data_IF_657727429164
#
_entry.id   IF_657727429164
#
_cell.length_a   1.000
_cell.length_b   1.000
_cell.length_c   1.000
_cell.angle_alpha   90.00
_cell.angle_beta   90.00
_cell.angle_gamma   90.00
#
_symmetry.space_group_name_H-M   'P 1'
#
loop_
_entity.id
_entity.type
_entity.pdbx_description
1 polymer ?
#
# COMPACT_ATOMS: atom_id res chain seq x y z
N UNK A 1 37.65 -25.63 -72.46
CA UNK A 1 37.61 -23.99 -72.38
C UNK A 1 38.78 -24.08 -71.18
N UNK A 2 39.83 -23.40 -71.94
CA UNK A 2 41.08 -23.46 -70.64
C UNK A 2 40.49 -22.23 -69.86
N UNK A 3 40.64 -22.43 -68.50
CA UNK A 3 40.47 -21.76 -67.46
C UNK A 3 41.66 -20.51 -67.26
N UNK A 4 41.44 -19.06 -67.63
CA UNK A 4 42.09 -18.34 -67.50
C UNK A 4 42.54 -17.91 -65.61
N UNK A 5 43.73 -17.69 -65.59
CA UNK A 5 44.06 -17.58 -63.99
C UNK A 5 43.22 -16.27 -62.95
N UNK A 6 42.55 -15.19 -64.25
CA UNK A 6 41.60 -13.82 -63.27
C UNK A 6 40.84 -14.72 -63.34
N UNK A 7 39.66 -15.77 -64.17
CA UNK A 7 38.73 -16.18 -63.88
C UNK A 7 38.44 -17.11 -62.72
N UNK A 8 39.91 -17.24 -62.32
CA UNK A 8 39.67 -18.37 -61.14
C UNK A 8 40.07 -17.82 -59.87
N UNK A 9 41.07 -16.42 -60.12
CA UNK A 9 41.10 -15.39 -58.80
C UNK A 9 39.54 -14.67 -58.52
N UNK A 10 39.01 -14.41 -59.63
CA UNK A 10 37.54 -13.90 -59.20
C UNK A 10 36.41 -14.87 -58.53
N UNK A 11 36.75 -16.49 -58.79
CA UNK A 11 35.67 -17.07 -58.13
C UNK A 11 36.28 -17.73 -56.59
N UNK A 12 37.21 -17.31 -56.51
CA UNK A 12 37.95 -17.53 -55.13
C UNK A 12 37.80 -16.70 -54.37
N UNK A 13 37.91 -15.54 -54.80
CA UNK A 13 37.09 -14.53 -53.93
C UNK A 13 35.68 -14.28 -54.05
N UNK A 14 34.73 -14.57 -54.93
CA UNK A 14 33.22 -14.88 -54.63
C UNK A 14 33.05 -15.83 -53.29
N UNK A 15 33.95 -16.79 -53.29
CA UNK A 15 33.66 -17.79 -52.27
C UNK A 15 34.26 -17.51 -51.27
N UNK A 16 35.32 -16.44 -50.99
CA UNK A 16 35.73 -15.49 -49.52
C UNK A 16 34.68 -14.53 -49.42
N UNK A 17 34.22 -14.22 -50.32
CA UNK A 17 33.09 -13.16 -49.90
C UNK A 17 31.89 -13.38 -49.35
N UNK A 18 31.48 -15.04 -49.86
CA UNK A 18 30.02 -15.62 -49.86
C UNK A 18 30.68 -16.02 -48.15
N UNK A 19 31.96 -16.41 -47.85
CA UNK A 19 31.84 -17.16 -46.52
C UNK A 19 32.14 -15.96 -45.39
N UNK A 20 32.53 -14.91 -45.80
CA UNK A 20 32.38 -13.50 -45.30
C UNK A 20 31.17 -12.75 -44.65
N UNK A 21 30.23 -12.92 -45.78
CA UNK A 21 28.75 -13.21 -45.60
C UNK A 21 27.71 -13.79 -44.73
N UNK A 22 28.12 -15.10 -44.86
CA UNK A 22 27.49 -16.35 -44.40
C UNK A 22 27.90 -16.05 -42.78
N UNK A 23 29.13 -15.58 -42.62
CA UNK A 23 29.72 -15.44 -41.48
C UNK A 23 28.92 -14.26 -40.52
N UNK A 24 28.97 -13.63 -40.74
CA UNK A 24 28.41 -11.90 -40.65
C UNK A 24 26.39 -12.23 -40.42
N UNK A 25 25.64 -13.15 -41.37
CA UNK A 25 24.58 -13.40 -40.80
C UNK A 25 24.05 -14.17 -39.57
N UNK A 26 25.26 -15.30 -39.60
CA UNK A 26 24.62 -16.42 -38.32
C UNK A 26 25.86 -15.40 -37.04
N UNK A 27 26.01 -14.36 -37.07
CA UNK A 27 26.90 -13.52 -36.16
C UNK A 27 25.83 -12.59 -35.55
N UNK A 28 25.19 -11.92 -36.73
CA UNK A 28 23.89 -11.05 -36.95
C UNK A 28 22.47 -11.82 -36.17
N UNK A 29 22.69 -13.34 -36.22
CA UNK A 29 21.42 -14.17 -36.04
C UNK A 29 21.81 -14.66 -34.54
N UNK A 30 22.83 -14.80 -34.15
CA UNK A 30 23.03 -14.80 -32.64
C UNK A 30 23.17 -13.59 -31.84
N UNK A 31 23.00 -12.33 -32.10
CA UNK A 31 23.20 -11.14 -31.28
C UNK A 31 21.69 -10.90 -31.19
N UNK A 32 20.80 -11.30 -32.52
CA UNK A 32 19.17 -11.01 -32.43
C UNK A 32 18.54 -12.57 -31.04
N UNK A 33 18.70 -13.22 -31.15
CA UNK A 33 18.39 -14.27 -30.73
C UNK A 33 18.82 -14.41 -28.80
N UNK A 34 19.81 -14.05 -28.92
CA UNK A 34 20.78 -13.33 -27.09
C UNK A 34 19.76 -11.98 -26.91
N UNK A 35 19.63 -10.78 -27.79
CA UNK A 35 18.81 -9.68 -27.51
C UNK A 35 17.29 -9.96 -26.91
N UNK A 36 17.08 -10.88 -27.81
CA UNK A 36 15.67 -11.55 -27.46
C UNK A 36 15.46 -12.09 -26.16
N UNK A 37 16.32 -12.89 -25.54
CA UNK A 37 16.24 -13.64 -24.70
C UNK A 37 16.86 -12.81 -23.48
N UNK A 38 17.34 -11.84 -23.32
CA UNK A 38 17.84 -10.47 -22.82
C UNK A 38 16.90 -9.86 -22.15
N UNK A 39 16.19 -9.56 -23.27
CA UNK A 39 15.02 -8.45 -23.22
C UNK A 39 13.34 -9.37 -22.63
N UNK A 40 13.57 -10.34 -22.52
CA UNK A 40 12.58 -12.01 -22.30
C UNK A 40 12.55 -11.58 -20.44
N UNK A 41 14.33 -11.85 -20.01
CA UNK A 41 14.59 -11.70 -18.75
C UNK A 41 14.36 -10.63 -18.22
N UNK A 42 14.80 -9.34 -18.75
CA UNK A 42 14.53 -8.14 -18.40
C UNK A 42 12.79 -7.73 -17.83
N UNK A 43 12.50 -8.10 -18.94
CA UNK A 43 10.72 -7.51 -18.87
C UNK A 43 10.31 -8.50 -17.18
N UNK A 44 10.94 -9.92 -17.42
CA UNK A 44 10.19 -10.82 -16.23
C UNK A 44 11.11 -10.45 -14.48
N UNK A 45 11.83 -9.55 -14.89
CA UNK A 45 12.69 -9.06 -13.60
C UNK A 45 12.12 -8.02 -13.65
N UNK A 46 11.56 -6.95 -14.53
CA UNK A 46 10.76 -5.89 -13.79
C UNK A 46 9.59 -6.51 -13.45
N UNK A 47 8.84 -7.31 -14.05
CA UNK A 47 7.58 -7.57 -13.11
C UNK A 47 7.80 -8.64 -12.19
N UNK A 48 9.36 -8.80 -11.67
CA UNK A 48 9.08 -9.30 -9.79
C UNK A 48 9.33 -7.76 -9.25
N UNK A 49 10.50 -7.00 -9.92
CA UNK A 49 10.41 -5.81 -8.77
C UNK A 49 8.97 -5.02 -8.74
N UNK A 50 8.16 -4.76 -9.39
CA UNK A 50 6.63 -4.19 -9.15
C UNK A 50 5.83 -5.18 -8.08
N UNK A 51 6.52 -6.74 -8.12
CA UNK A 51 5.43 -7.29 -7.16
C UNK A 51 6.11 -7.29 -6.04
N UNK A 52 7.35 -7.09 -5.73
CA UNK A 52 8.46 -6.99 -4.83
C UNK A 52 7.85 -5.72 -3.77
N UNK A 53 7.50 -4.38 -4.86
CA UNK A 53 6.97 -3.09 -4.49
C UNK A 53 5.59 -3.38 -3.42
N UNK A 54 4.57 -4.09 -4.81
CA UNK A 54 3.12 -3.98 -3.99
C UNK A 54 3.36 -5.08 -2.79
N UNK A 55 4.19 -5.27 -2.65
CA UNK A 55 4.76 -6.87 -1.19
C UNK A 55 4.93 -5.22 -0.22
N UNK A 56 5.68 -4.94 -0.44
CA UNK A 56 6.24 -3.78 0.75
C UNK A 56 5.41 -2.87 1.00
N UNK A 57 4.68 -2.57 0.22
CA UNK A 57 3.54 -1.29 0.55
C UNK A 57 2.66 -1.99 1.56
N UNK A 58 1.95 -3.51 0.97
CA UNK A 58 1.51 -4.32 1.87
C UNK A 58 1.87 -4.50 3.52
N UNK A 59 3.46 -4.84 3.35
CA UNK A 59 4.17 -5.22 5.06
C UNK A 59 4.09 -3.80 5.25
N UNK A 60 4.31 -2.58 4.96
CA UNK A 60 3.88 -1.05 5.64
C UNK A 60 2.51 -0.66 6.23
N UNK A 61 2.47 -1.28 5.21
CA UNK A 61 0.48 -0.87 6.14
C UNK A 61 0.21 -1.76 7.11
N UNK A 62 0.36 -2.58 7.23
CA UNK A 62 0.10 -4.28 7.74
C UNK A 62 1.05 -3.46 9.17
N UNK A 63 2.43 -2.89 9.45
CA UNK A 63 3.27 -2.32 10.43
C UNK A 63 2.55 -1.18 10.77
N UNK A 64 2.03 -0.12 9.79
CA UNK A 64 1.15 0.85 10.61
C UNK A 64 0.39 0.36 11.23
N UNK A 65 -0.76 -0.40 10.75
CA UNK A 65 -1.98 -1.06 11.47
C UNK A 65 -1.28 -1.37 12.75
N UNK A 66 -0.45 -2.35 12.98
CA UNK A 66 0.01 -2.93 13.98
C UNK A 66 0.46 -2.13 15.05
N UNK A 67 0.98 -1.01 14.51
CA UNK A 67 1.54 0.12 15.47
C UNK A 67 0.21 1.06 15.72
N UNK A 68 -0.57 1.13 15.51
CA UNK A 68 -1.63 1.31 15.28
C UNK A 68 -2.94 1.25 16.83
N UNK A 69 -2.81 -0.11 16.24
CA UNK A 69 -2.89 -1.14 17.66
C UNK A 69 -2.64 -0.93 19.24
N UNK A 70 -1.01 -1.26 18.89
CA UNK A 70 -0.03 -1.01 19.69
C UNK A 70 -0.05 0.21 20.76
N UNK A 71 0.20 1.47 19.84
CA UNK A 71 0.19 2.81 20.86
C UNK A 71 -0.96 3.72 20.47
N UNK A 72 -1.32 4.02 19.21
CA UNK A 72 -2.29 4.69 18.73
C UNK A 72 -3.38 5.07 18.27
N UNK A 73 -4.10 3.73 18.64
CA UNK A 73 -5.24 3.56 18.34
C UNK A 73 -6.61 3.67 19.67
N UNK A 74 -7.27 3.64 19.65
CA UNK A 74 -8.68 3.79 20.79
C UNK A 74 -9.00 2.40 21.35
N UNK A 75 -8.45 2.23 22.67
CA UNK A 75 -8.00 0.99 22.95
C UNK A 75 -6.70 0.64 23.05
N UNK A 76 -6.03 1.17 22.76
CA UNK A 76 -4.31 0.52 22.51
C UNK A 76 -4.25 -0.41 23.11
N UNK A 77 -3.17 -1.11 23.27
CA UNK A 77 -2.44 -2.37 24.15
C UNK A 77 -1.83 -1.80 25.39
N UNK A 78 -1.02 -0.45 24.77
CA UNK A 78 0.35 -0.26 25.76
C UNK A 78 -0.77 0.33 26.80
N UNK A 79 -2.30 1.54 26.31
CA UNK A 79 -2.95 2.51 27.23
C UNK A 79 -3.56 1.33 28.39
N UNK A 80 -3.95 0.37 27.49
CA UNK A 80 -4.42 -0.63 28.51
C UNK A 80 -3.28 -1.54 30.03
N UNK A 81 -2.09 -1.71 29.05
CA UNK A 81 -1.23 -2.58 30.42
C UNK A 81 -0.57 -1.81 31.18
N UNK A 82 -0.39 -0.10 31.04
CA UNK A 82 -0.42 0.93 31.89
C UNK A 82 -2.08 1.07 32.86
N UNK A 83 -2.94 0.73 32.10
CA UNK A 83 -3.99 0.76 33.62
C UNK A 83 -3.93 -0.53 34.08
N UNK A 84 -3.68 -1.80 33.55
CA UNK A 84 -3.33 -2.78 34.77
C UNK A 84 -2.61 -2.51 35.81
N UNK A 85 -1.39 -1.69 35.84
CA UNK A 85 -0.14 -1.20 36.67
C UNK A 85 -1.05 -0.01 37.44
N UNK A 86 -1.75 0.79 37.16
CA UNK A 86 -2.21 1.95 37.98
C UNK A 86 -2.89 0.77 38.76
N UNK A 87 -3.80 -0.44 38.56
CA UNK A 87 -4.42 -1.41 39.09
C UNK A 87 -3.88 -2.38 40.18
N UNK A 88 -2.62 -1.58 40.15
CA UNK A 88 -1.51 -2.93 41.56
C UNK A 88 -0.68 -3.93 40.56
N UNK A 89 -1.06 -4.09 39.19
CA UNK A 89 -0.60 -5.60 39.05
C UNK A 89 1.28 -5.16 38.79
N UNK A 90 1.85 -6.27 39.51
CA UNK A 90 3.40 -6.45 39.64
C UNK A 90 3.62 -6.59 38.00
N UNK A 91 4.62 -5.85 37.75
CA UNK A 91 5.19 -5.69 36.34
C UNK A 91 6.67 -5.65 36.41
N UNK A 92 7.26 -6.42 35.75
CA UNK A 92 8.89 -7.23 36.30
C UNK A 92 9.55 -6.29 35.37
N UNK A 93 9.43 -5.61 34.42
CA UNK A 93 9.88 -4.87 34.02
C UNK A 93 8.78 -3.75 32.98
N UNK A 94 9.30 -2.42 33.03
CA UNK A 94 8.41 -1.41 32.58
C UNK A 94 8.19 -1.10 31.34
N UNK A 95 7.37 -0.68 30.19
CA UNK A 95 7.40 -0.81 29.08
C UNK A 95 8.26 0.94 28.96
N UNK A 96 8.83 1.53 28.10
CA UNK A 96 9.64 3.26 28.17
C UNK A 96 8.38 4.33 28.68
N UNK A 97 8.75 4.87 29.84
CA UNK A 97 7.66 5.80 30.01
C UNK A 97 7.10 6.64 29.10
N UNK A 98 8.01 7.04 27.98
CA UNK A 98 7.64 8.08 27.46
C UNK A 98 6.31 7.90 26.42
N UNK A 99 6.39 6.51 26.04
CA UNK A 99 5.99 5.82 24.68
C UNK A 99 5.07 5.69 25.65
N UNK A 100 4.29 5.30 26.74
CA UNK A 100 3.09 4.72 27.93
C UNK A 100 2.22 5.63 27.81
N UNK A 101 3.01 7.29 28.28
CA UNK A 101 2.62 8.46 28.33
C UNK A 101 1.34 8.90 27.51
N UNK A 102 2.44 9.03 26.07
CA UNK A 102 2.03 9.07 24.62
C UNK A 102 0.71 8.64 24.61
N UNK A 103 0.89 7.21 24.57
CA UNK A 103 -0.22 6.14 24.28
C UNK A 103 -1.62 6.30 25.07
N UNK A 104 -1.25 6.35 26.16
CA UNK A 104 -2.33 6.84 27.13
C UNK A 104 -3.02 8.20 26.60
N UNK A 105 -2.54 8.96 26.57
CA UNK A 105 -2.78 10.19 26.17
C UNK A 105 -3.54 10.11 24.57
N UNK A 106 -3.01 9.35 23.58
CA UNK A 106 -4.05 9.49 22.25
C UNK A 106 -5.35 8.68 22.83
N UNK A 107 -5.36 7.16 23.64
CA UNK A 107 -6.50 6.78 23.43
C UNK A 107 -7.18 7.92 24.35
N UNK A 108 -7.27 8.54 25.23
CA UNK A 108 -7.95 9.46 25.54
C UNK A 108 -8.83 10.80 24.94
N UNK A 109 -7.62 11.29 23.79
CA UNK A 109 -7.97 12.32 23.07
C UNK A 109 -9.07 11.38 22.03
N UNK A 110 -8.49 9.98 21.91
CA UNK A 110 -9.71 8.96 21.08
C UNK A 110 -11.01 9.07 21.38
N UNK A 111 -11.19 8.74 22.82
CA UNK A 111 -12.62 8.82 23.44
C UNK A 111 -13.18 10.17 23.75
N UNK A 112 -12.30 11.15 23.96
CA UNK A 112 -12.84 12.93 23.80
C UNK A 112 -13.51 12.78 22.50
N UNK A 113 -12.94 12.83 21.61
CA UNK A 113 -13.57 13.43 20.27
C UNK A 113 -14.47 12.44 19.77
N UNK A 114 -14.64 11.42 20.24
CA UNK A 114 -15.48 10.31 19.77
C UNK A 114 -16.85 10.47 20.68
N UNK A 115 -17.48 11.27 21.78
CA UNK A 115 -18.54 11.52 22.00
C UNK A 115 -19.65 12.34 21.38
N UNK A 116 -20.51 11.00 20.86
CA UNK A 116 -21.86 12.33 19.98
C UNK A 116 -21.77 13.32 20.50
N UNK A 117 -22.45 14.64 19.96
CA UNK A 117 -22.94 15.40 20.65
C UNK A 117 -24.28 14.99 20.93
N UNK A 118 -25.12 14.70 22.28
CA UNK A 118 -26.10 14.82 22.64
C UNK A 118 -27.09 15.54 22.01
N UNK A 119 -28.29 15.29 20.83
CA UNK A 119 -28.66 16.15 20.43
C UNK A 119 -29.12 17.08 22.18
N UNK A 120 -29.42 18.21 22.29
CA UNK A 120 -30.01 18.99 22.97
C UNK A 120 -31.33 18.66 23.33
N UNK A 121 -31.62 18.12 24.80
CA UNK A 121 -32.54 18.22 25.57
C UNK A 121 -33.17 19.43 25.65
N UNK A 122 -33.77 20.27 24.60
CA UNK A 122 -34.32 21.79 24.33
C UNK A 122 -35.88 21.53 23.55
N UNK A 123 -36.04 20.08 23.74
CA UNK A 123 -37.42 20.22 23.11
C UNK A 123 -38.51 19.28 23.59
N UNK A 124 -38.42 19.60 25.55
CA UNK A 124 -39.47 19.56 26.12
C UNK A 124 -40.05 20.53 26.67
N UNK A 125 -40.24 22.17 25.92
CA UNK A 125 -41.01 23.30 26.13
C UNK A 125 -41.70 23.46 25.21
N UNK A 126 -42.89 23.55 24.90
CA UNK A 126 -43.98 23.99 24.48
C UNK A 126 -45.09 23.42 24.01
N UNK A 127 -45.88 22.95 24.85
CA UNK A 127 -47.28 22.55 24.55
C UNK A 127 -48.49 22.82 25.50
N UNK A 128 -48.20 23.82 25.95
CA UNK A 128 -49.77 24.10 27.03
C UNK A 128 -50.12 25.35 26.95
N UNK A 129 -49.89 25.88 25.61
CA UNK A 129 -50.98 26.89 25.15
C UNK A 129 -51.93 26.60 23.89
N UNK A 130 -52.88 25.90 23.82
CA UNK A 130 -54.13 25.75 23.24
C UNK A 130 -55.42 25.24 23.88
N UNK A 131 -55.61 25.01 24.63
CA UNK A 131 -57.16 25.18 25.08
C UNK A 131 -57.36 26.27 26.30
N UNK A 132 -57.62 27.52 25.82
CA UNK A 132 -58.41 28.58 26.22
C UNK A 132 -59.21 29.12 25.47
N UNK A 133 -59.63 28.79 24.40
CA UNK A 133 -60.47 29.82 23.57
C UNK A 133 -61.37 28.94 22.31
N UNK A 134 -62.83 28.54 23.14
CA UNK A 134 -63.69 29.15 22.22
C UNK A 134 -65.21 28.96 23.39
N UNK A 135 -66.13 29.97 23.70
CA UNK A 135 -67.21 29.80 24.11
C UNK A 135 -68.22 29.39 23.38
N UNK A 136 -68.73 28.31 24.97
CA UNK A 136 -70.24 27.95 24.49
C UNK A 136 -70.95 28.31 24.15
N UNK A 137 -72.36 28.64 22.85
CA UNK A 137 -73.16 28.47 22.24
C UNK A 137 -74.50 27.66 22.29
N UNK A 138 -75.51 28.12 22.77
CA UNK A 138 -76.26 27.20 23.43
C UNK A 138 -77.28 26.89 22.36
N UNK A 139 -78.19 25.99 21.61
CA UNK A 139 -79.15 25.94 21.47
C UNK A 139 -79.78 26.62 20.01
N UNK A 140 -80.14 25.73 19.19
CA UNK A 140 -81.54 25.68 18.75
C UNK A 140 -81.63 24.63 17.56
#
# INVERSE_FOLDING_TARGET
>A
MLVSPTTLLVALRTIANLWRYEHQSRNAQQIADRASKLYDKMRLFIDDMSAIGQSLDKAQDNYRQAMKKLSSGRGNVLAQAEAFRGLGVEIKREINPDLAEQAVSQDEEYRLRSVPEQPNDEAYQRDDEYNQQSPIAFLR
#
